data_IF_934032093633
#
_entry.id   IF_934032093633
#
_cell.length_a   1.000
_cell.length_b   1.000
_cell.length_c   1.000
_cell.angle_alpha   90.00
_cell.angle_beta   90.00
_cell.angle_gamma   90.00
#
_symmetry.space_group_name_H-M   'P 1'
#
loop_
_entity.id
_entity.type
_entity.pdbx_description
1 polymer ?
#
# COMPACT_ATOMS: atom_id res chain seq x y z
N UNK A 1 0.33 1.30 -8.16
CA UNK A 1 -0.21 0.18 -7.08
C UNK A 1 -0.04 0.04 -5.93
N UNK A 2 -0.31 0.33 -4.69
CA UNK A 2 0.13 0.04 -3.61
C UNK A 2 -1.04 -1.00 -3.26
N UNK A 3 -0.62 -1.93 -2.38
CA UNK A 3 -1.61 -2.52 -1.13
C UNK A 3 -1.50 -1.91 0.07
N UNK A 4 -3.14 -2.10 0.33
CA UNK A 4 -3.34 -1.54 1.89
C UNK A 4 -3.92 -2.75 2.28
N UNK A 5 -3.54 -2.96 3.56
CA UNK A 5 -3.79 -3.98 4.95
C UNK A 5 -5.08 -3.04 5.52
N UNK A 6 -6.37 -4.09 5.29
CA UNK A 6 -7.61 -4.14 5.94
C UNK A 6 -8.06 -5.21 6.29
N UNK A 7 -8.22 -5.82 7.79
CA UNK A 7 -8.92 -6.85 8.66
C UNK A 7 -8.40 -7.92 7.87
N UNK A 8 -6.51 -8.29 7.70
CA UNK A 8 -6.18 -9.34 7.72
C UNK A 8 -5.76 -9.72 6.13
N UNK A 9 -6.39 -8.84 5.39
CA UNK A 9 -6.23 -8.71 3.96
C UNK A 9 -5.65 -7.28 3.03
N UNK A 10 -5.18 -8.09 1.68
CA UNK A 10 -4.78 -6.94 1.50
C UNK A 10 -5.14 -6.57 -0.05
N UNK A 11 -5.49 -4.98 -0.11
CA UNK A 11 -6.23 -4.69 -1.37
C UNK A 11 -5.69 -3.57 -1.94
N UNK A 12 -5.67 -3.45 -3.19
CA UNK A 12 -4.53 -2.70 -4.14
C UNK A 12 -5.36 -1.60 -4.42
N UNK A 13 -4.59 -0.54 -4.40
CA UNK A 13 -5.15 0.92 -4.83
C UNK A 13 -4.26 1.19 -5.98
N UNK A 14 -5.13 1.99 -7.12
CA UNK A 14 -4.52 2.91 -7.77
C UNK A 14 -4.41 4.03 -7.01
N UNK A 15 -2.63 5.03 -7.24
CA UNK A 15 -2.82 5.66 -6.79
C UNK A 15 -1.64 6.64 -7.84
N UNK A 16 -2.18 8.10 -8.05
CA UNK A 16 -1.20 9.48 -8.41
C UNK A 16 -0.42 9.39 -7.57
N UNK A 17 1.00 9.73 -8.27
CA UNK A 17 2.20 10.44 -7.45
C UNK A 17 2.68 11.43 -7.91
N UNK A 18 3.07 12.19 -6.67
CA UNK A 18 3.36 14.01 -7.22
C UNK A 18 5.41 13.68 -7.04
N UNK A 19 5.81 14.37 -6.42
CA UNK A 19 7.02 14.48 -6.21
C UNK A 19 7.48 13.68 -5.47
N UNK A 20 9.12 13.07 -5.50
CA UNK A 20 9.68 11.96 -5.14
C UNK A 20 11.00 12.94 -4.43
N UNK A 21 11.81 11.78 -3.72
CA UNK A 21 13.15 11.66 -3.63
C UNK A 21 13.25 10.50 -3.37
N UNK A 22 14.95 10.53 -2.90
CA UNK A 22 15.80 8.95 -2.78
C UNK A 22 15.19 7.91 -2.09
N UNK A 23 13.97 8.00 -1.50
CA UNK A 23 13.19 6.99 -0.02
C UNK A 23 12.06 7.31 -0.40
N UNK A 24 11.63 8.10 -1.07
CA UNK A 24 9.55 8.14 -1.42
C UNK A 24 9.11 8.75 -2.02
N UNK A 25 7.86 8.99 -2.49
CA UNK A 25 7.12 9.39 -3.31
C UNK A 25 6.12 10.33 -2.47
N UNK A 26 5.27 11.21 -3.08
CA UNK A 26 4.01 11.84 -2.38
C UNK A 26 3.47 11.42 -3.12
N UNK A 27 2.08 10.81 -2.37
CA UNK A 27 0.91 10.35 -2.99
C UNK A 27 -0.43 11.62 -2.93
N UNK A 28 -0.94 11.64 -3.90
CA UNK A 28 -1.78 12.81 -4.07
C UNK A 28 -3.31 12.73 -4.04
N UNK A 29 -3.54 11.02 -4.81
CA UNK A 29 -4.86 10.18 -4.30
C UNK A 29 -4.44 8.97 -4.46
N UNK A 30 -5.87 8.45 -3.94
CA UNK A 30 -5.80 6.96 -4.08
C UNK A 30 -5.88 6.57 -2.30
N UNK A 31 -5.27 7.29 -1.67
CA UNK A 31 -5.11 6.83 -0.06
C UNK A 31 -6.04 8.05 0.89
N UNK A 32 -6.64 7.48 1.94
CA UNK A 32 -6.83 8.18 2.75
C UNK A 32 -5.60 8.31 4.02
N UNK A 33 -5.85 9.51 4.66
CA UNK A 33 -4.71 9.76 6.20
C UNK A 33 -5.65 8.88 7.08
N UNK A 34 -4.26 7.54 7.70
CA UNK A 34 -5.10 6.86 8.91
C UNK A 34 -4.80 4.84 7.76
N UNK A 35 -4.90 4.86 6.36
CA UNK A 35 -4.80 3.73 6.15
C UNK A 35 -3.21 3.25 6.26
N UNK A 36 -3.01 2.03 6.11
CA UNK A 36 -1.80 1.03 6.26
C UNK A 36 -1.38 0.72 5.72
N UNK A 37 -0.52 1.32 4.45
CA UNK A 37 0.37 0.96 3.27
C UNK A 37 1.34 -0.64 3.53
N UNK A 38 1.16 -1.85 2.96
CA UNK A 38 2.53 -2.56 2.76
C UNK A 38 3.17 -2.49 1.72
N UNK A 39 4.32 -2.17 2.48
CA UNK A 39 5.26 -1.38 1.86
C UNK A 39 6.44 -2.01 1.19
N UNK A 40 6.62 -3.63 2.17
CA UNK A 40 7.52 -4.66 2.10
C UNK A 40 6.51 -6.14 1.48
N UNK A 41 7.15 -7.19 1.02
CA UNK A 41 6.83 -8.26 0.38
C UNK A 41 5.24 -8.45 -0.56
N UNK A 42 5.20 -7.16 -1.16
CA UNK A 42 4.19 -6.63 -1.64
C UNK A 42 3.96 -7.24 -3.42
N UNK A 43 5.44 -7.56 -3.63
CA UNK A 43 5.39 -8.44 -5.49
C UNK A 43 4.74 -9.37 -5.00
N UNK A 44 4.41 -10.39 -4.36
CA UNK A 44 3.72 -11.63 -4.26
C UNK A 44 2.49 -11.42 -4.12
N UNK A 45 1.73 -10.01 -3.65
CA UNK A 45 0.27 -10.22 -3.25
C UNK A 45 -0.66 -9.96 -4.81
N UNK A 46 -1.88 -10.96 -4.64
CA UNK A 46 -2.86 -11.02 -5.11
C UNK A 46 -4.19 -10.11 -4.55
N UNK A 47 -5.04 -9.77 -4.70
CA UNK A 47 -6.31 -8.82 -4.15
C UNK A 47 -6.95 -10.09 -3.26
N UNK A 48 -7.36 -9.22 -2.19
CA UNK A 48 -7.62 -10.07 -1.39
C UNK A 48 -6.49 -11.20 -0.51
N UNK A 49 -5.94 -11.33 -0.60
CA UNK A 49 -4.51 -12.38 -0.37
C UNK A 49 -4.44 -11.87 1.46
N UNK A 50 -4.57 -12.91 1.88
CA UNK A 50 -4.30 -13.20 3.57
C UNK A 50 -2.84 -12.35 4.03
N UNK A 51 -2.95 -11.98 4.73
CA UNK A 51 -1.74 -10.99 5.20
C UNK A 51 -1.55 -10.83 6.77
N UNK A 52 -0.43 -10.74 7.70
CA UNK A 52 -0.37 -10.67 8.79
C UNK A 52 0.66 -9.55 9.10
N UNK A 53 0.70 -9.11 10.30
CA UNK A 53 1.69 -7.36 10.42
C UNK A 53 2.75 -8.51 11.21
N UNK A 54 3.94 -8.17 10.50
CA UNK A 54 4.91 -8.70 10.86
C UNK A 54 5.78 -7.44 11.86
N UNK A 55 6.14 -8.44 13.22
CA UNK A 55 6.50 -7.40 14.52
C UNK A 55 7.82 -7.06 13.72
#
# INVERSE_FOLDING_TARGET
MVFTFKNGKAYWNYVSTGLENSSGYVVTEGLQAGDSVIYDGNINLAHESQVMIMH
#
